data_IF_809621519306
#
_entry.id   IF_809621519306
#
_cell.length_a   1.000
_cell.length_b   1.000
_cell.length_c   1.000
_cell.angle_alpha   90.00
_cell.angle_beta   90.00
_cell.angle_gamma   90.00
#
_symmetry.space_group_name_H-M   'P 1'
#
loop_
_entity.id
_entity.type
_entity.pdbx_description
1 polymer ?
#
# COMPACT_ATOMS: atom_id res chain seq x y z
N UNK A 1 16.15 16.59 18.41
CA UNK A 1 15.42 15.48 16.72
C UNK A 1 14.81 14.94 17.35
N UNK A 2 13.97 14.99 17.09
CA UNK A 2 12.90 13.22 16.80
C UNK A 2 13.67 11.88 16.28
N UNK A 3 14.18 11.12 16.24
CA UNK A 3 14.52 9.70 16.30
C UNK A 3 13.91 9.75 15.00
N UNK A 4 14.33 9.27 14.12
CA UNK A 4 13.69 8.79 12.79
C UNK A 4 13.46 7.62 13.26
N UNK A 5 12.18 6.78 12.90
CA UNK A 5 11.97 5.29 12.90
C UNK A 5 12.12 4.87 11.37
N UNK A 6 12.19 3.76 11.64
CA UNK A 6 12.23 2.37 10.02
C UNK A 6 10.49 2.65 10.03
N UNK A 7 10.47 2.79 8.44
CA UNK A 7 8.97 2.32 7.83
C UNK A 7 8.94 0.70 6.52
N UNK A 8 7.89 0.00 7.32
CA UNK A 8 7.80 -0.84 6.52
C UNK A 8 6.89 -0.36 5.75
N UNK A 9 6.40 -0.67 4.81
CA UNK A 9 4.94 -1.06 3.63
C UNK A 9 4.51 -2.50 3.41
N UNK A 10 3.59 -3.29 4.40
CA UNK A 10 3.63 -4.33 3.85
C UNK A 10 2.41 -4.50 2.89
N UNK A 11 2.83 -4.60 1.39
CA UNK A 11 1.67 -5.29 0.61
C UNK A 11 1.64 -6.04 0.14
N UNK A 12 -0.05 -7.01 0.40
CA UNK A 12 -0.33 -7.98 -0.03
C UNK A 12 -0.33 -7.84 -1.56
N UNK A 13 -0.24 -9.14 -2.45
CA UNK A 13 -0.98 -9.49 -3.59
C UNK A 13 -2.77 -9.92 -4.03
N UNK A 14 -3.38 -9.10 -4.41
CA UNK A 14 -4.42 -9.80 -4.35
C UNK A 14 -5.64 -9.67 -3.73
N UNK A 15 -5.35 -9.62 -2.74
CA UNK A 15 -5.72 -10.10 -1.00
C UNK A 15 -7.33 -8.88 -0.86
N UNK A 16 -8.52 -9.79 -1.10
CA UNK A 16 -10.14 -9.49 -0.58
C UNK A 16 -9.96 -8.98 1.00
N UNK A 17 -11.19 -8.72 0.64
CA UNK A 17 -10.73 -7.21 2.26
C UNK A 17 -12.04 -8.49 3.23
N UNK A 18 -12.65 -9.52 2.70
CA UNK A 18 -13.21 -10.22 3.61
C UNK A 18 -12.54 -11.68 3.85
N UNK A 19 -11.21 -11.52 3.96
CA UNK A 19 -9.95 -12.91 3.90
C UNK A 19 -9.43 -12.73 5.14
N UNK A 20 -9.64 -11.39 6.06
CA UNK A 20 -9.23 -11.05 7.41
C UNK A 20 -10.34 -10.83 8.60
N UNK A 21 -9.51 -11.47 9.66
CA UNK A 21 -10.45 -12.05 11.27
C UNK A 21 -11.35 -10.75 11.49
N UNK A 22 -10.42 -9.33 11.22
CA UNK A 22 -11.19 -7.68 11.63
C UNK A 22 -11.96 -7.19 10.75
N UNK A 23 -12.34 -8.12 9.98
CA UNK A 23 -12.96 -7.49 8.47
C UNK A 23 -14.42 -9.52 8.70
N UNK A 24 -14.27 -9.86 9.48
CA UNK A 24 -15.35 -11.01 10.01
C UNK A 24 -14.99 -12.58 9.40
N UNK A 25 -13.96 -12.48 8.84
CA UNK A 25 -13.41 -14.11 8.42
C UNK A 25 -13.58 -14.81 9.57
N UNK A 26 -13.93 -15.60 9.29
CA UNK A 26 -14.46 -17.06 10.30
C UNK A 26 -13.01 -18.01 10.64
N UNK A 27 -12.75 -18.26 9.80
CA UNK A 27 -11.45 -19.26 9.62
C UNK A 27 -10.07 -18.87 10.03
N UNK A 28 -10.14 -17.51 11.13
CA UNK A 28 -8.62 -17.33 11.79
C UNK A 28 -7.19 -17.73 10.86
N UNK A 29 -7.25 -16.96 9.45
CA UNK A 29 -6.34 -17.14 8.79
C UNK A 29 -5.03 -15.72 9.24
N UNK A 30 -5.71 -14.88 9.74
CA UNK A 30 -5.10 -13.22 9.55
C UNK A 30 -4.32 -13.22 11.06
N UNK A 31 -4.05 -14.10 12.14
CA UNK A 31 -4.20 -13.93 13.54
C UNK A 31 -3.51 -13.21 14.21
N UNK A 32 -2.39 -12.64 12.85
CA UNK A 32 -0.86 -11.32 13.47
C UNK A 32 -1.26 -10.14 12.93
N UNK A 33 -2.11 -10.15 12.18
CA UNK A 33 -2.48 -8.90 11.20
C UNK A 33 -3.49 -8.85 11.92
N UNK A 34 -4.75 -9.17 12.65
CA UNK A 34 -5.58 -9.11 13.41
C UNK A 34 -5.57 -8.64 14.42
N UNK A 35 -4.66 -8.75 15.75
CA UNK A 35 -3.58 -8.41 16.24
C UNK A 35 -3.00 -7.33 16.50
N UNK A 36 -2.17 -6.83 15.28
CA UNK A 36 -1.81 -5.44 14.82
C UNK A 36 -2.90 -4.82 14.50
N UNK A 37 -3.67 -4.85 13.88
CA UNK A 37 -4.97 -3.93 13.78
C UNK A 37 -5.91 -3.63 14.83
N UNK A 38 -5.76 -4.60 16.01
CA UNK A 38 -6.26 -4.45 17.19
C UNK A 38 -5.78 -3.42 18.17
N UNK A 39 -3.89 -3.47 18.09
CA UNK A 39 -2.98 -2.60 18.82
C UNK A 39 -3.07 -1.13 17.97
N UNK A 40 -3.04 -1.36 16.85
CA UNK A 40 -2.63 0.24 16.25
C UNK A 40 -3.93 0.67 15.48
N UNK A 41 -4.35 1.37 14.20
CA UNK A 41 -4.93 2.04 13.74
C UNK A 41 -5.12 1.39 12.22
N UNK A 42 -6.50 0.71 12.50
CA UNK A 42 -7.37 -0.21 11.48
C UNK A 42 -8.39 0.77 10.28
N UNK A 43 -8.36 1.12 9.31
CA UNK A 43 -9.40 1.53 8.59
C UNK A 43 -10.21 0.66 7.87
N UNK A 44 -11.43 0.26 8.73
CA UNK A 44 -12.56 -0.43 8.16
C UNK A 44 -13.22 -0.28 6.82
N UNK A 45 -12.73 1.06 6.18
CA UNK A 45 -13.40 1.19 4.81
C UNK A 45 -11.83 1.74 4.08
N UNK A 46 -10.76 1.17 3.77
CA UNK A 46 -10.03 1.84 3.23
C UNK A 46 -10.47 1.09 1.44
N UNK A 47 -10.26 1.76 0.48
CA UNK A 47 -10.04 1.76 -1.06
C UNK A 47 -9.31 1.46 -1.97
N UNK A 48 -8.87 0.91 -2.83
CA UNK A 48 -8.17 0.99 -4.00
C UNK A 48 -8.47 1.93 -4.80
N UNK A 49 -8.09 2.83 -5.83
CA UNK A 49 -8.39 3.85 -6.84
C UNK A 49 -8.15 2.64 -8.48
N UNK A 50 -7.83 1.61 -7.87
CA UNK A 50 -7.54 0.71 -9.65
C UNK A 50 -7.55 -0.89 -8.87
N UNK A 51 -8.55 -1.66 -9.54
CA UNK A 51 -9.05 -2.80 -9.63
C UNK A 51 -7.90 -4.03 -9.93
N UNK A 52 -7.09 -3.22 -11.07
CA UNK A 52 -5.75 -4.12 -11.36
C UNK A 52 -4.23 -3.77 -10.83
N UNK A 53 -3.55 -5.12 -10.85
CA UNK A 53 -2.46 -5.01 -9.57
C UNK A 53 -1.41 -4.16 -10.55
N UNK A 54 -0.82 -3.69 -11.94
CA UNK A 54 -0.04 -2.66 -11.85
C UNK A 54 -0.50 -0.99 -11.81
N UNK A 55 -1.55 -1.14 -12.13
CA UNK A 55 -2.21 0.68 -12.00
C UNK A 55 -2.44 0.72 -10.45
N UNK A 56 -2.79 -0.36 -9.82
CA UNK A 56 -2.60 0.20 -8.12
C UNK A 56 -1.38 0.33 -7.43
N UNK A 57 -0.88 -0.21 -8.10
CA UNK A 57 0.83 -0.95 -7.08
C UNK A 57 1.15 1.05 -7.81
N UNK A 58 1.17 1.16 -8.80
CA UNK A 58 1.56 2.84 -9.29
C UNK A 58 1.06 3.81 -8.75
N UNK A 59 -0.58 3.88 -8.29
CA UNK A 59 -0.78 4.83 -7.20
C UNK A 59 -0.69 5.19 -5.53
N UNK A 60 -0.21 3.66 -5.23
CA UNK A 60 0.69 3.47 -3.86
C UNK A 60 2.00 3.85 -4.02
N UNK A 61 2.77 3.65 -4.97
CA UNK A 61 3.78 4.10 -4.83
C UNK A 61 4.01 5.95 -5.42
N UNK A 62 3.08 6.08 -6.04
CA UNK A 62 3.08 7.55 -6.32
C UNK A 62 2.15 8.66 -5.32
N UNK A 63 1.18 8.25 -4.90
CA UNK A 63 0.03 9.21 -4.29
C UNK A 63 -0.73 9.44 -5.12
N UNK A 64 -0.62 8.88 -6.51
CA UNK A 64 -1.25 10.24 -7.53
C UNK A 64 -2.21 8.62 -8.14
N UNK A 65 -3.20 8.91 -9.18
CA UNK A 65 -4.60 8.53 -9.74
C UNK A 65 -3.55 8.03 -11.00
N UNK A 66 -3.69 6.50 -11.44
CA UNK A 66 -3.51 5.84 -12.77
C UNK A 66 -3.62 6.83 -13.85
N UNK A 67 -4.76 7.53 -13.69
CA UNK A 67 -4.95 8.27 -15.26
C UNK A 67 -3.90 8.99 -15.30
N UNK A 68 -3.38 9.68 -13.93
CA UNK A 68 -2.54 10.58 -14.00
C UNK A 68 -1.02 10.60 -14.56
N UNK A 69 -0.95 9.37 -13.58
CA UNK A 69 0.55 8.78 -14.33
C UNK A 69 0.57 7.79 -15.31
N UNK A 70 -0.47 7.71 -16.27
CA UNK A 70 -0.57 7.24 -17.45
C UNK A 70 -0.52 5.51 -17.26
N UNK A 71 -0.43 5.20 -15.73
CA UNK A 71 -0.49 3.15 -15.46
C UNK A 71 -1.39 2.85 -15.41
N UNK A 72 -2.77 2.91 -16.87
CA UNK A 72 -3.78 2.46 -16.32
C UNK A 72 -4.36 0.74 -17.06
N UNK A 73 -2.97 -0.04 -16.94
CA UNK A 73 -3.25 -1.21 -17.07
C UNK A 73 -1.75 -1.56 -17.02
N UNK A 74 -1.99 -2.93 -16.69
CA UNK A 74 -0.90 -4.25 -16.51
C UNK A 74 0.06 -3.89 -17.61
N UNK A 75 1.45 -4.01 -17.82
CA UNK A 75 2.20 -3.85 -18.91
C UNK A 75 2.92 -2.37 -19.55
N UNK A 76 2.11 -1.42 -18.70
CA UNK A 76 2.20 -0.18 -19.14
C UNK A 76 3.54 0.23 -17.87
N UNK A 77 4.74 0.60 -18.33
CA UNK A 77 5.27 1.58 -17.08
C UNK A 77 5.21 2.26 -16.68
N UNK A 78 5.45 2.53 -15.05
CA UNK A 78 5.57 3.84 -14.54
C UNK A 78 6.74 4.66 -15.01
N UNK A 79 6.50 5.86 -15.65
CA UNK A 79 7.07 6.72 -15.89
C UNK A 79 8.48 7.36 -14.51
N UNK A 80 9.66 7.41 -15.52
CA UNK A 80 10.80 7.80 -14.18
C UNK A 80 10.25 9.03 -14.20
N UNK A 81 9.94 10.05 -14.67
CA UNK A 81 9.28 11.54 -14.46
C UNK A 81 8.27 11.63 -12.95
N UNK A 82 7.50 10.39 -12.36
CA UNK A 82 6.76 10.65 -11.07
C UNK A 82 7.83 9.67 -10.13
N UNK A 83 8.36 10.83 -9.18
CA UNK A 83 8.68 10.03 -7.86
C UNK A 83 7.77 9.54 -7.01
N UNK A 84 8.12 8.77 -6.50
CA UNK A 84 8.03 7.73 -5.61
C UNK A 84 8.12 7.82 -4.09
N UNK A 85 7.40 7.09 -3.21
CA UNK A 85 7.76 7.36 -2.36
C UNK A 85 9.45 6.82 -1.86
N UNK A 86 9.70 6.02 -2.14
CA UNK A 86 11.23 6.04 -2.20
C UNK A 86 11.79 7.15 -2.24
N UNK A 87 11.95 7.77 -3.07
CA UNK A 87 12.51 8.84 -3.81
C UNK A 87 12.24 10.10 -2.65
N UNK A 88 11.07 10.26 -2.06
CA UNK A 88 10.82 10.90 -0.96
C UNK A 88 11.43 10.49 0.25
N UNK A 89 11.27 9.26 0.62
CA UNK A 89 12.06 9.11 1.78
C UNK A 89 13.39 9.58 1.64
N UNK A 90 13.98 8.82 0.50
CA UNK A 90 15.72 9.26 0.58
C UNK A 90 15.91 10.50 0.49
N UNK A 91 14.74 11.46 -0.15
CA UNK A 91 14.90 13.20 0.08
C UNK A 91 15.27 13.42 1.58
N UNK A 92 14.19 12.92 2.41
CA UNK A 92 14.57 12.84 4.19
C UNK A 92 15.41 11.78 4.56
N UNK A 93 16.56 11.76 3.94
CA UNK A 93 17.25 10.92 4.60
C UNK A 93 17.38 9.61 5.04
N UNK A 94 16.45 8.41 4.13
CA UNK A 94 16.23 7.26 4.32
C UNK A 94 16.53 6.52 3.55
N UNK A 95 17.07 5.66 3.36
CA UNK A 95 17.75 4.01 2.97
C UNK A 95 16.74 3.31 2.22
N UNK A 96 16.15 3.03 1.35
CA UNK A 96 15.03 2.32 0.70
C UNK A 96 15.90 1.41 -0.19
#
# INVERSE_FOLDING_TARGET
MAEKKNVIVFFTDQQRYDTTGVHGNPDGLTPNFDRMALEGTWAKYAFTPQPVCGPARACVQTGKYATFVGNYKNGICLSSKHKTMAHYFNEAGYDT
#
